data_IF_750331296221
#
_entry.id   IF_750331296221
#
_cell.length_a   1.000
_cell.length_b   1.000
_cell.length_c   1.000
_cell.angle_alpha   90.00
_cell.angle_beta   90.00
_cell.angle_gamma   90.00
#
_symmetry.space_group_name_H-M   'P 1'
#
loop_
_entity.id
_entity.type
_entity.pdbx_description
1 polymer ?
#
# COMPACT_ATOMS: atom_id res chain seq x y z
N UNK A 1 24.86 29.56 -21.40
CA UNK A 1 25.01 28.26 -21.19
C UNK A 1 25.23 27.45 -19.72
N UNK A 2 25.49 27.84 -18.90
CA UNK A 2 25.61 27.78 -17.28
C UNK A 2 24.22 27.40 -16.65
N UNK A 3 23.33 28.86 -17.41
CA UNK A 3 22.13 28.42 -16.80
C UNK A 3 20.77 26.98 -17.36
N UNK A 4 21.71 26.71 -18.06
CA UNK A 4 20.77 25.49 -18.78
C UNK A 4 21.17 23.93 -17.93
N UNK A 5 22.71 24.62 -17.53
CA UNK A 5 23.25 23.60 -16.62
C UNK A 5 23.16 23.16 -15.43
N UNK A 6 22.47 24.79 -14.77
CA UNK A 6 21.85 24.46 -13.37
C UNK A 6 20.85 24.21 -13.39
N UNK A 7 19.80 24.30 -14.45
CA UNK A 7 18.28 23.84 -14.17
C UNK A 7 18.07 22.51 -14.73
N UNK A 8 19.18 21.81 -15.71
CA UNK A 8 18.99 20.26 -15.63
C UNK A 8 19.50 19.48 -14.41
N UNK A 9 20.51 20.08 -13.81
CA UNK A 9 21.09 19.44 -12.71
C UNK A 9 19.89 19.33 -11.35
N UNK A 10 19.04 20.23 -11.27
CA UNK A 10 18.16 20.93 -10.49
C UNK A 10 16.97 19.80 -10.81
N UNK A 11 16.36 19.38 -11.92
CA UNK A 11 15.50 18.59 -12.37
C UNK A 11 15.90 17.08 -11.92
N UNK A 12 17.23 16.70 -12.23
CA UNK A 12 18.08 15.69 -11.91
C UNK A 12 17.69 15.37 -10.28
N UNK A 13 18.38 16.11 -9.84
CA UNK A 13 18.66 15.88 -8.44
C UNK A 13 17.09 15.61 -8.15
N UNK A 14 16.03 16.45 -8.13
CA UNK A 14 14.54 16.01 -8.27
C UNK A 14 14.16 14.73 -8.43
N UNK A 15 14.20 14.37 -9.95
CA UNK A 15 13.84 12.85 -10.45
C UNK A 15 14.40 12.31 -9.47
N UNK A 16 15.81 11.83 -9.31
CA UNK A 16 16.88 10.95 -7.80
C UNK A 16 16.31 10.63 -6.71
N UNK A 17 15.77 11.97 -6.63
CA UNK A 17 14.81 11.73 -4.97
C UNK A 17 13.70 11.18 -4.76
N UNK A 18 12.50 11.80 -6.18
CA UNK A 18 11.58 10.87 -6.48
C UNK A 18 12.07 9.28 -6.56
N UNK A 19 12.55 9.08 -7.29
CA UNK A 19 13.32 7.51 -7.61
C UNK A 19 13.54 6.86 -6.68
N UNK A 20 14.57 7.21 -5.82
CA UNK A 20 14.85 7.18 -4.02
C UNK A 20 13.95 6.72 -3.41
N UNK A 21 12.67 7.43 -3.33
CA UNK A 21 11.69 6.97 -2.38
C UNK A 21 10.58 6.07 -2.69
N UNK A 22 10.60 5.83 -4.11
CA UNK A 22 10.13 5.05 -5.18
C UNK A 22 10.72 3.53 -4.79
N UNK A 23 11.99 3.72 -5.05
CA UNK A 23 12.59 2.39 -4.49
C UNK A 23 12.50 1.96 -3.11
N UNK A 24 12.66 2.91 -2.00
CA UNK A 24 12.28 2.22 -0.71
C UNK A 24 10.89 1.70 -0.52
N UNK A 25 9.70 2.45 -0.65
CA UNK A 25 8.46 2.00 -0.92
C UNK A 25 8.77 0.66 -1.72
N UNK A 26 8.76 0.28 -2.52
CA UNK A 26 9.03 -0.92 -3.33
C UNK A 26 9.65 -1.66 -2.46
N UNK A 27 10.59 -1.74 -2.11
CA UNK A 27 11.61 -2.72 -0.87
C UNK A 27 10.70 -2.70 0.61
N UNK A 28 10.00 -2.09 0.97
CA UNK A 28 9.05 -2.07 1.97
C UNK A 28 7.90 -2.78 2.05
N UNK A 29 7.59 -2.83 0.82
CA UNK A 29 6.52 -3.39 0.09
C UNK A 29 6.72 -5.04 0.36
N UNK A 30 7.88 -5.04 -0.61
CA UNK A 30 8.69 -6.92 -0.90
C UNK A 30 9.12 -7.20 0.31
N UNK A 31 9.45 -6.53 1.20
CA UNK A 31 9.95 -7.18 2.62
C UNK A 31 8.62 -7.35 3.38
N UNK A 32 8.01 -6.40 3.26
CA UNK A 32 6.62 -7.22 4.22
C UNK A 32 6.22 -8.47 3.65
N UNK A 33 5.90 -8.45 2.20
CA UNK A 33 5.40 -9.45 2.10
C UNK A 33 6.84 -10.63 2.53
N UNK A 34 7.98 -10.71 2.09
CA UNK A 34 8.75 -11.73 2.70
C UNK A 34 8.70 -12.35 3.94
N UNK A 35 8.43 -11.33 4.73
CA UNK A 35 8.86 -11.06 6.01
C UNK A 35 7.33 -12.18 6.88
N UNK A 36 6.08 -11.88 6.08
CA UNK A 36 4.76 -12.38 5.95
C UNK A 36 4.81 -14.30 6.02
N UNK A 37 5.58 -13.76 4.63
CA UNK A 37 5.77 -15.42 3.64
C UNK A 37 6.37 -16.24 4.63
N UNK A 38 7.74 -15.98 5.02
CA UNK A 38 8.78 -16.53 5.91
C UNK A 38 8.05 -16.82 7.27
N UNK A 39 7.21 -15.79 8.05
CA UNK A 39 6.30 -16.38 9.03
C UNK A 39 5.06 -17.18 9.10
N UNK A 40 4.40 -16.84 8.33
CA UNK A 40 3.21 -17.89 8.05
C UNK A 40 3.96 -19.59 7.64
N UNK A 41 4.83 -19.66 7.30
CA UNK A 41 5.66 -20.81 6.53
C UNK A 41 5.67 -21.84 7.84
N UNK A 42 6.47 -21.42 9.32
CA UNK A 42 6.36 -21.79 10.09
C UNK A 42 5.10 -22.75 10.87
N UNK A 43 4.13 -22.20 10.25
CA UNK A 43 2.43 -22.79 10.68
C UNK A 43 2.27 -23.70 9.86
N UNK A 44 3.33 -24.32 9.02
CA UNK A 44 2.87 -25.53 7.87
C UNK A 44 2.54 -25.22 6.41
N UNK A 45 2.55 -25.97 5.67
CA UNK A 45 2.74 -25.99 4.36
C UNK A 45 1.18 -25.80 3.84
N UNK A 46 -0.12 -26.44 4.29
CA UNK A 46 -1.38 -25.97 3.85
C UNK A 46 -1.62 -24.36 4.70
N UNK A 47 -1.03 -23.92 5.96
CA UNK A 47 -1.07 -22.50 6.15
C UNK A 47 -0.93 -21.64 5.12
N UNK A 48 0.74 -22.01 4.64
CA UNK A 48 1.69 -20.87 3.36
C UNK A 48 0.62 -21.31 2.32
N UNK A 49 0.27 -22.29 1.66
CA UNK A 49 -0.36 -22.59 0.90
C UNK A 49 -1.92 -21.88 0.92
N UNK A 50 -2.48 -21.63 1.77
CA UNK A 50 -4.11 -21.02 2.29
C UNK A 50 -3.47 -19.43 2.32
N UNK A 51 -2.59 -19.03 2.82
CA UNK A 51 -1.97 -17.08 2.72
C UNK A 51 -1.57 -17.44 1.35
N UNK A 52 -0.74 -17.85 0.63
CA UNK A 52 -0.86 -17.97 -0.77
C UNK A 52 -1.71 -18.12 -1.17
N UNK A 53 -3.48 -18.14 -1.62
CA UNK A 53 -4.08 -18.18 -2.45
C UNK A 53 -5.29 -16.88 -1.78
N UNK A 54 -5.19 -16.56 -0.38
CA UNK A 54 -6.02 -15.27 -0.04
C UNK A 54 -4.32 -14.23 -0.94
N UNK A 55 -3.72 -13.88 -0.53
CA UNK A 55 -2.82 -12.74 -0.68
C UNK A 55 -3.08 -12.67 -2.49
N UNK A 56 -3.19 -13.96 -3.47
CA UNK A 56 -3.58 -13.80 -4.44
C UNK A 56 -4.58 -12.26 -5.30
N UNK A 57 -5.43 -12.11 -3.99
CA UNK A 57 -6.24 -11.30 -4.37
C UNK A 57 -5.74 -9.82 -4.61
N UNK A 58 -4.16 -9.48 -4.15
CA UNK A 58 -3.61 -8.41 -4.08
C UNK A 58 -3.01 -8.66 -5.84
N UNK A 59 -3.14 -9.46 -6.82
CA UNK A 59 -2.53 -9.16 -7.92
C UNK A 59 -3.73 -8.85 -8.97
N UNK A 60 -5.38 -8.84 -8.30
CA UNK A 60 -5.91 -8.14 -9.01
C UNK A 60 -6.18 -6.77 -8.63
N UNK A 61 -5.61 -6.62 -7.05
CA UNK A 61 -6.08 -4.99 -6.73
C UNK A 61 -4.81 -4.16 -7.13
N UNK A 62 -3.54 -4.32 -6.60
CA UNK A 62 -2.46 -3.77 -6.91
C UNK A 62 -2.37 -3.01 -8.48
N UNK A 63 -2.74 -3.64 -9.60
CA UNK A 63 -2.49 -2.79 -11.16
C UNK A 63 -3.80 -1.95 -11.28
N UNK A 64 -4.81 -2.46 -10.31
CA UNK A 64 -5.99 -1.03 -10.40
C UNK A 64 -5.69 0.04 -9.56
N UNK A 65 -4.88 -0.17 -8.57
CA UNK A 65 -4.60 0.63 -7.52
C UNK A 65 -3.40 1.84 -8.45
N UNK A 66 -2.18 1.03 -9.04
CA UNK A 66 -1.27 2.06 -10.21
C UNK A 66 -1.87 2.25 -11.02
N UNK A 67 -3.00 1.67 -11.85
CA UNK A 67 -3.92 2.38 -13.02
C UNK A 67 -3.89 4.32 -12.58
N UNK A 68 -5.44 3.85 -11.24
CA UNK A 68 -5.62 5.05 -10.84
C UNK A 68 -4.49 6.10 -10.29
N UNK A 69 -3.25 5.43 -9.55
CA UNK A 69 -2.54 6.25 -8.62
C UNK A 69 -1.72 6.87 -10.04
N UNK A 70 -1.32 5.94 -11.22
CA UNK A 70 -0.36 6.89 -12.15
C UNK A 70 -1.10 8.26 -12.57
N UNK A 71 -2.52 7.93 -13.08
CA UNK A 71 -2.77 9.30 -13.68
C UNK A 71 -2.95 10.55 -12.53
N UNK A 72 -3.13 10.12 -11.01
CA UNK A 72 -3.11 10.65 -10.13
C UNK A 72 -1.51 11.67 -10.03
N UNK A 73 -0.62 11.09 -10.44
CA UNK A 73 1.04 11.70 -10.35
C UNK A 73 0.64 12.74 -11.42
N UNK A 74 0.13 12.57 -12.76
CA UNK A 74 0.02 13.15 -13.68
C UNK A 74 -0.68 14.63 -13.19
N UNK A 75 -1.91 14.41 -13.22
CA UNK A 75 -3.28 15.28 -12.52
C UNK A 75 -2.20 16.06 -11.60
N UNK A 76 -1.85 15.69 -10.64
CA UNK A 76 -1.37 16.34 -9.05
C UNK A 76 -0.60 17.23 -9.55
N UNK A 77 0.47 16.85 -10.37
CA UNK A 77 1.82 17.29 -10.76
C UNK A 77 1.72 18.13 -11.15
N UNK A 78 0.56 18.44 -12.60
CA UNK A 78 0.44 19.34 -13.46
C UNK A 78 -0.03 20.63 -12.95
N UNK A 79 -0.98 20.25 -11.82
CA UNK A 79 -1.91 21.07 -10.82
C UNK A 79 -1.06 21.87 -9.76
N UNK A 80 -0.18 21.04 -9.07
CA UNK A 80 1.21 21.83 -8.47
C UNK A 80 1.97 22.45 -9.04
N UNK A 81 2.23 22.12 -10.08
CA UNK A 81 3.01 22.99 -11.03
C UNK A 81 3.03 24.35 -11.48
N UNK A 82 2.05 24.02 -11.64
CA UNK A 82 0.38 25.41 -12.02
C UNK A 82 0.36 26.34 -10.17
N UNK A 83 1.24 25.96 -9.46
CA UNK A 83 0.37 26.75 -8.44
C UNK A 83 -0.39 26.76 -7.93
N UNK A 84 -1.43 25.67 -8.06
CA UNK A 84 -2.97 25.03 -7.75
C UNK A 84 -2.98 24.14 -6.70
N UNK A 85 -2.15 24.33 -5.92
CA UNK A 85 -1.80 23.33 -4.79
C UNK A 85 -2.97 22.51 -3.94
N UNK A 86 -4.55 23.63 -3.74
CA UNK A 86 -5.67 23.41 -3.08
C UNK A 86 -6.11 22.19 -4.28
N UNK A 87 -6.10 22.52 -5.79
CA UNK A 87 -6.86 21.77 -6.59
C UNK A 87 -6.18 20.79 -6.78
N UNK A 88 -4.66 20.48 -6.57
CA UNK A 88 -3.94 19.07 -7.06
C UNK A 88 -4.53 18.22 -5.49
N UNK A 89 -4.63 19.28 -4.09
CA UNK A 89 -5.19 18.48 -2.72
C UNK A 89 -6.58 17.15 -3.22
N UNK A 90 -7.28 18.18 -3.77
CA UNK A 90 -8.86 17.84 -4.03
C UNK A 90 -8.18 16.40 -4.97
N UNK A 91 -8.12 16.90 -6.30
CA UNK A 91 -7.73 15.59 -7.18
C UNK A 91 -7.22 14.45 -6.37
N UNK A 92 -6.03 14.60 -5.83
CA UNK A 92 -5.73 13.66 -4.95
C UNK A 92 -6.89 12.65 -3.54
N UNK A 93 -7.38 13.59 -3.05
CA UNK A 93 -8.39 12.78 -1.98
C UNK A 93 -9.61 12.66 -2.69
N UNK A 94 -10.42 13.00 -3.95
CA UNK A 94 -10.82 12.24 -4.96
C UNK A 94 -10.67 10.93 -5.45
N UNK A 95 -9.33 10.58 -6.19
CA UNK A 95 -8.56 9.50 -6.59
C UNK A 95 -8.25 8.48 -5.40
N UNK A 96 -7.88 8.96 -4.00
CA UNK A 96 -8.07 7.76 -2.95
C UNK A 96 -9.58 7.78 -2.30
N UNK A 97 -10.44 8.20 -2.43
CA UNK A 97 -11.97 8.14 -2.48
C UNK A 97 -12.54 6.69 -2.95
N UNK A 98 -12.14 7.14 -4.64
CA UNK A 98 -12.49 6.23 -5.61
C UNK A 98 -11.72 4.89 -5.68
N UNK A 99 -10.74 5.40 -5.30
CA UNK A 99 -9.83 3.59 -5.05
C UNK A 99 -10.56 2.65 -3.69
N UNK A 100 -10.23 3.95 -2.87
CA UNK A 100 -11.19 2.99 -1.33
C UNK A 100 -12.71 2.46 -1.85
N UNK A 101 -13.52 3.15 -2.55
CA UNK A 101 -14.46 2.42 -2.71
C UNK A 101 -14.65 1.46 -3.84
N UNK A 102 -13.76 1.41 -4.82
CA UNK A 102 -13.80 0.55 -5.84
C UNK A 102 -12.72 -0.72 -5.25
N UNK A 103 -12.36 -0.82 -4.69
CA UNK A 103 -11.18 -2.13 -4.19
C UNK A 103 -11.86 -2.27 -2.39
N UNK A 104 -12.58 -1.77 -1.98
CA UNK A 104 -13.76 -1.83 -0.87
C UNK A 104 -14.51 -3.23 -1.28
N UNK A 105 -15.72 -2.37 -1.89
CA UNK A 105 -16.32 -3.25 -2.51
C UNK A 105 -15.81 -4.64 -3.08
N UNK A 106 -14.70 -4.60 -3.64
CA UNK A 106 -14.34 -5.69 -4.17
C UNK A 106 -13.81 -6.66 -3.37
N UNK A 107 -12.99 -6.28 -2.35
CA UNK A 107 -12.31 -6.98 -1.30
C UNK A 107 -13.21 -7.35 0.24
N UNK A 108 -14.46 -6.22 0.62
CA UNK A 108 -15.07 -6.48 1.30
C UNK A 108 -16.08 -7.95 0.87
N UNK A 109 -17.01 -8.09 -0.24
CA UNK A 109 -17.38 -8.54 -1.29
C UNK A 109 -16.44 -10.13 -0.94
N UNK A 110 -15.32 -10.10 -1.11
CA UNK A 110 -14.72 -11.51 -0.98
C UNK A 110 -14.32 -11.78 0.41
N UNK A 111 -14.52 -11.05 1.27
CA UNK A 111 -14.12 -11.54 2.89
C UNK A 111 -15.34 -11.92 3.08
N UNK A 112 -16.54 -10.89 2.96
CA UNK A 112 -18.08 -11.60 3.56
C UNK A 112 -18.52 -13.11 2.22
N UNK A 113 -18.25 -13.31 1.24
CA UNK A 113 -18.36 -14.42 0.53
C UNK A 113 -16.80 -15.05 -0.06
N UNK A 114 -16.34 -15.45 0.81
CA UNK A 114 -14.61 -15.90 0.52
C UNK A 114 -15.36 -17.24 -0.67
N UNK A 115 -16.59 -17.83 -0.60
CA UNK A 115 -16.02 -19.35 -1.67
C UNK A 115 -16.01 -18.43 -3.57
N UNK A 116 -16.81 -17.01 -3.36
CA UNK A 116 -16.53 -15.89 -4.80
C UNK A 116 -15.05 -16.04 -5.20
N UNK A 117 -14.35 -16.23 -4.34
CA UNK A 117 -13.05 -16.13 -4.38
C UNK A 117 -12.06 -17.48 -4.61
N UNK A 118 -12.68 -18.43 -3.74
CA UNK A 118 -11.83 -20.03 -3.46
C UNK A 118 -12.46 -20.72 -4.52
N UNK A 119 -13.42 -20.93 -4.92
CA UNK A 119 -13.91 -22.10 -6.05
C UNK A 119 -13.40 -21.90 -7.25
N UNK A 120 -12.31 -21.09 -7.76
CA UNK A 120 -11.71 -20.77 -8.57
C UNK A 120 -10.20 -21.56 -8.41
N UNK A 121 -10.21 -21.89 -7.17
CA UNK A 121 -8.81 -22.68 -7.22
C UNK A 121 -9.18 -24.26 -6.14
N UNK A 122 -8.33 -25.47 -7.01
CA UNK A 122 -8.82 -26.33 -6.28
C UNK A 122 -7.73 -26.59 -5.20
N UNK A 123 -7.91 -26.73 -4.14
CA UNK A 123 -7.08 -26.98 -2.62
C UNK A 123 -7.90 -28.01 -1.57
N UNK A 124 -6.85 -28.24 -0.57
CA UNK A 124 -7.51 -28.97 0.42
C UNK A 124 -8.00 -28.17 1.59
N UNK A 125 -8.93 -29.21 1.89
CA UNK A 125 -9.69 -28.50 3.25
C UNK A 125 -9.19 -27.67 4.25
N UNK A 126 -7.64 -28.01 4.65
CA UNK A 126 -7.33 -27.33 5.74
C UNK A 126 -6.55 -26.03 4.91
N UNK A 127 -5.97 -25.66 3.74
CA UNK A 127 -5.64 -24.69 3.03
C UNK A 127 -6.64 -23.51 2.70
N UNK A 128 -7.84 -24.33 2.43
CA UNK A 128 -9.13 -23.60 2.39
C UNK A 128 -9.21 -22.60 3.53
N UNK A 129 -9.56 -23.75 4.68
CA UNK A 129 -9.81 -22.86 5.92
C UNK A 129 -8.66 -21.37 6.23
N UNK A 130 -7.42 -21.83 5.68
CA UNK A 130 -6.55 -20.64 6.08
C UNK A 130 -6.79 -19.59 5.11
N UNK A 131 -6.71 -19.69 4.10
CA UNK A 131 -7.66 -18.84 2.84
C UNK A 131 -8.75 -17.97 3.07
N UNK A 132 -9.73 -18.70 3.56
CA UNK A 132 -10.90 -17.80 4.20
C UNK A 132 -10.29 -17.23 5.52
N UNK A 133 -9.67 -17.76 6.33
CA UNK A 133 -9.54 -17.13 7.73
C UNK A 133 -8.29 -15.64 7.24
N UNK A 134 -7.55 -15.96 6.38
CA UNK A 134 -6.82 -14.79 5.65
C UNK A 134 -7.56 -13.53 4.93
N UNK A 135 -8.43 -14.03 4.12
CA UNK A 135 -9.90 -13.20 3.45
C UNK A 135 -10.37 -12.21 4.48
N UNK A 136 -11.37 -13.17 5.25
CA UNK A 136 -12.37 -12.43 6.54
C UNK A 136 -11.38 -11.35 7.19
N UNK A 137 -9.78 -11.62 7.77
CA UNK A 137 -9.00 -10.54 9.06
C UNK A 137 -8.52 -9.47 7.61
N UNK A 138 -7.82 -9.56 6.47
CA UNK A 138 -7.03 -8.52 5.42
C UNK A 138 -8.54 -8.38 5.02
N UNK A 139 -8.62 -9.01 3.91
CA UNK A 139 -9.94 -8.01 2.95
C UNK A 139 -10.55 -7.35 3.04
N UNK A 140 -10.99 -7.21 4.62
CA UNK A 140 -11.58 -5.41 4.60
C UNK A 140 -10.98 -4.28 4.82
N UNK A 141 -9.22 -4.65 4.68
CA UNK A 141 -8.19 -3.72 4.73
C UNK A 141 -7.69 -3.10 3.48
N UNK A 142 -7.91 -3.62 2.61
CA UNK A 142 -7.47 -3.59 1.23
C UNK A 142 -8.12 -2.19 0.61
N UNK A 143 -8.84 -1.57 1.40
CA UNK A 143 -9.48 -0.40 0.72
C UNK A 143 -8.62 0.75 1.37
N UNK A 144 -7.68 0.21 2.64
CA UNK A 144 -6.83 1.85 3.60
C UNK A 144 -6.08 1.61 2.45
N UNK A 145 -5.22 0.12 2.33
CA UNK A 145 -4.00 -0.06 1.33
C UNK A 145 -4.17 1.32 -0.05
N UNK A 146 -5.75 0.47 -0.86
CA UNK A 146 -5.65 1.05 -1.61
C UNK A 146 -5.67 2.91 -2.11
N UNK A 147 -6.45 3.43 -1.09
CA UNK A 147 -6.45 5.10 -0.33
C UNK A 147 -5.14 5.24 -0.28
N UNK A 148 -4.34 4.64 0.79
CA UNK A 148 -3.18 5.64 0.62
C UNK A 148 -2.12 4.85 -0.29
N UNK A 149 -1.96 4.25 -0.98
CA UNK A 149 -1.13 4.02 -2.14
C UNK A 149 -1.70 4.91 -3.03
N UNK A 150 -2.64 4.98 -3.68
CA UNK A 150 -2.98 6.37 -4.20
C UNK A 150 -2.69 7.32 -3.93
N UNK A 151 -2.93 8.16 -2.59
CA UNK A 151 -2.08 9.60 -2.02
C UNK A 151 -0.13 9.33 -1.83
N UNK A 152 0.30 8.06 -1.98
CA UNK A 152 1.47 7.72 -2.43
C UNK A 152 2.01 8.18 -3.79
N UNK A 153 1.14 7.69 -5.07
CA UNK A 153 1.27 8.03 -6.17
C UNK A 153 1.30 9.67 -5.83
N UNK A 154 -0.38 10.30 -5.52
CA UNK A 154 -0.07 11.96 -5.81
C UNK A 154 0.94 12.59 -4.86
N UNK A 155 1.50 11.91 -3.86
CA UNK A 155 3.24 12.57 -3.55
C UNK A 155 4.12 12.35 -3.68
N UNK A 156 4.19 11.53 -5.03
CA UNK A 156 5.07 11.70 -6.13
C UNK A 156 4.91 12.56 -7.04
N UNK A 157 3.51 13.10 -7.50
CA UNK A 157 3.55 14.37 -8.28
C UNK A 157 4.10 15.55 -8.28
N UNK A 158 4.03 15.69 -6.85
CA UNK A 158 4.57 16.96 -5.77
C UNK A 158 5.70 17.11 -5.46
N UNK A 159 6.27 15.66 -5.45
CA UNK A 159 7.82 15.43 -5.06
C UNK A 159 7.81 15.45 -3.68
N UNK A 160 6.85 15.23 -3.08
CA UNK A 160 6.90 15.61 -1.53
C UNK A 160 6.62 14.06 -0.54
N UNK A 161 7.86 13.41 -1.15
CA UNK A 161 7.34 11.74 -0.67
C UNK A 161 8.41 11.64 0.73
N UNK A 162 8.63 12.37 1.60
CA UNK A 162 9.63 12.40 2.95
C UNK A 162 8.56 11.69 3.71
N UNK A 163 7.69 11.98 3.73
CA UNK A 163 6.88 11.48 5.17
C UNK A 163 5.74 9.99 4.64
N UNK A 164 5.71 10.07 3.51
CA UNK A 164 4.90 8.94 2.85
C UNK A 164 6.14 8.05 2.90
N UNK A 165 7.34 7.76 2.27
CA UNK A 165 8.63 6.80 3.09
C UNK A 165 8.83 6.24 4.46
N UNK A 166 8.44 7.60 5.06
CA UNK A 166 8.63 7.27 6.44
C UNK A 166 7.19 6.19 7.00
N UNK A 167 5.88 6.51 6.16
CA UNK A 167 5.44 6.05 6.80
C UNK A 167 5.08 4.03 6.27
N UNK A 168 5.31 3.86 4.80
CA UNK A 168 6.06 2.86 4.19
C UNK A 168 7.19 1.96 5.55
N UNK A 169 7.75 2.77 6.08
CA UNK A 169 8.71 2.10 6.88
C UNK A 169 8.38 1.68 8.05
N UNK A 170 7.68 2.98 9.08
CA UNK A 170 6.53 2.41 9.90
C UNK A 170 6.03 1.06 9.63
N UNK A 171 5.17 0.63 8.58
CA UNK A 171 4.45 -0.51 7.98
C UNK A 171 5.18 -1.79 8.11
N UNK A 172 6.29 -1.49 7.57
CA UNK A 172 7.55 -2.80 7.76
C UNK A 172 7.68 -2.73 8.89
N UNK A 173 8.63 -2.43 9.25
CA UNK A 173 8.82 -1.79 10.96
C UNK A 173 8.00 -2.91 11.82
N UNK A 174 6.44 -2.60 12.26
CA UNK A 174 5.70 -2.57 12.55
C UNK A 174 4.65 -4.45 12.31
N UNK A 175 4.45 -4.54 11.40
CA UNK A 175 4.31 -5.95 10.72
C UNK A 175 5.64 -6.80 10.95
N UNK A 176 6.81 -6.69 10.64
CA UNK A 176 8.06 -6.99 10.93
C UNK A 176 7.84 -7.48 12.65
N UNK A 177 7.87 -6.62 13.58
CA UNK A 177 7.76 -6.55 14.74
C UNK A 177 7.06 -7.38 15.55
N UNK A 178 5.83 -7.45 14.85
CA UNK A 178 4.51 -8.55 15.32
C UNK A 178 4.71 -9.80 14.90
N UNK A 179 5.51 -9.81 13.67
CA UNK A 179 5.31 -11.50 13.31
C UNK A 179 6.80 -11.98 13.58
N UNK A 180 8.03 -11.33 14.39
CA UNK A 180 8.78 -11.74 14.93
C UNK A 180 8.39 -12.43 16.10
N UNK A 181 7.70 -11.29 17.39
CA UNK A 181 6.97 -12.05 18.48
C UNK A 181 6.02 -12.85 17.93
N UNK A 182 5.01 -13.10 17.68
CA UNK A 182 4.10 -14.03 17.18
C UNK A 182 5.16 -15.62 16.89
N UNK A 183 6.10 -15.68 16.27
CA UNK A 183 6.83 -16.63 16.31
C UNK A 183 7.57 -16.93 17.50
N UNK A 184 8.29 -15.74 18.07
CA UNK A 184 8.78 -15.82 19.28
C UNK A 184 8.12 -16.80 20.47
N UNK A 185 7.06 -16.13 20.86
CA UNK A 185 5.91 -16.30 21.34
C UNK A 185 4.91 -17.73 21.44
N UNK A 186 4.96 -18.23 20.03
CA UNK A 186 4.28 -19.16 19.46
C UNK A 186 2.66 -18.68 19.75
N UNK A 187 2.54 -17.57 19.43
CA UNK A 187 1.22 -17.38 19.05
C UNK A 187 0.60 -17.92 17.91
N UNK A 188 -0.95 -17.87 17.76
CA UNK A 188 -1.94 -18.39 16.90
C UNK A 188 -1.27 -17.70 15.01
N UNK A 189 -1.40 -18.21 14.19
CA UNK A 189 -1.14 -17.85 12.71
C UNK A 189 -1.90 -16.40 12.44
N UNK A 190 -3.27 -16.42 13.19
CA UNK A 190 -4.05 -15.32 13.20
C UNK A 190 -3.46 -13.63 13.60
N UNK A 191 -2.68 -14.09 14.45
CA UNK A 191 -1.66 -13.08 14.76
C UNK A 191 -0.92 -11.98 13.45
N UNK A 192 -0.23 -12.76 12.65
CA UNK A 192 0.19 -12.48 11.59
C UNK A 192 -0.55 -11.89 10.58
N UNK A 193 -1.93 -12.02 10.41
CA UNK A 193 -2.72 -12.08 9.39
C UNK A 193 -3.41 -10.36 10.49
N UNK A 194 -3.62 -10.11 11.54
CA UNK A 194 -4.12 -9.55 12.14
C UNK A 194 -2.76 -8.24 11.88
N UNK A 195 -1.41 -8.51 12.12
CA UNK A 195 -0.80 -7.50 11.87
C UNK A 195 -0.54 -6.94 10.18
N UNK A 196 -0.54 -8.08 9.39
CA UNK A 196 -1.25 -7.54 7.75
C UNK A 196 -2.09 -6.36 7.76
N UNK A 197 -3.38 -6.60 7.94
CA UNK A 197 -4.15 -6.05 8.43
C UNK A 197 -4.37 -4.60 8.94
N UNK A 198 -3.16 -4.24 9.99
CA UNK A 198 -2.87 -3.27 10.61
C UNK A 198 -1.54 -2.40 9.95
N UNK A 199 -0.81 -3.26 9.42
CA UNK A 199 -0.15 -2.32 8.31
C UNK A 199 -0.83 -2.05 7.32
N UNK A 200 -2.03 -2.46 6.62
CA UNK A 200 -2.62 -1.97 5.61
C UNK A 200 -3.54 -0.50 5.86
N UNK A 201 -4.01 -0.74 7.69
CA UNK A 201 -4.72 0.62 7.88
C UNK A 201 -3.70 1.63 8.04
N UNK A 202 -2.48 1.35 8.97
CA UNK A 202 -0.87 2.22 8.68
C UNK A 202 -0.56 3.02 7.52
N UNK A 203 -0.87 2.80 6.30
CA UNK A 203 -1.12 2.97 4.78
C UNK A 203 -2.00 3.70 4.54
N UNK A 204 -3.23 3.62 4.66
CA UNK A 204 -4.35 4.19 4.43
C UNK A 204 -4.49 5.97 5.39
N UNK A 205 -4.30 5.57 6.67
CA UNK A 205 -4.33 6.30 7.53
C UNK A 205 -2.77 6.79 7.90
N UNK A 206 -1.84 6.35 7.50
CA UNK A 206 -0.71 7.48 7.96
C UNK A 206 -0.77 8.10 6.40
N UNK A 207 -1.00 7.92 5.44
CA UNK A 207 -0.93 8.91 4.11
C UNK A 207 -1.74 9.91 4.06
N UNK A 208 -3.16 9.52 4.55
CA UNK A 208 -4.16 10.28 4.85
C UNK A 208 -3.74 11.93 5.62
N UNK A 209 -3.00 11.20 6.77
CA UNK A 209 -2.41 12.09 7.48
C UNK A 209 -1.39 13.14 7.28
N UNK A 210 -0.39 12.61 6.08
CA UNK A 210 0.30 13.15 5.78
C UNK A 210 -0.30 14.87 4.22
N UNK A 211 -1.21 13.99 3.75
CA UNK A 211 -1.99 15.04 2.97
C UNK A 211 -2.54 16.36 3.79
N UNK A 212 -3.24 15.84 5.12
CA UNK A 212 -3.40 17.02 6.00
C UNK A 212 -2.60 18.20 6.18
N UNK A 213 -0.63 17.48 6.30
CA UNK A 213 0.13 18.10 7.04
C UNK A 213 0.61 19.45 6.21
N UNK A 214 1.58 20.05 6.89
CA UNK A 214 1.70 21.51 6.61
C UNK A 214 2.08 21.50 4.90
N UNK A 215 3.20 20.51 4.56
CA UNK A 215 3.54 20.22 3.56
C UNK A 215 2.61 20.10 1.94
N UNK A 216 1.54 20.09 2.35
CA UNK A 216 0.75 20.48 1.68
C UNK A 216 -0.28 21.33 1.50
N UNK A 217 -0.01 22.21 2.43
CA UNK A 217 -0.62 23.64 2.30
C UNK A 217 0.33 24.64 2.12
N UNK A 218 1.57 24.33 1.74
CA UNK A 218 2.95 25.27 1.04
C UNK A 218 3.23 25.33 -0.31
N UNK A 219 2.82 26.51 -0.97
CA UNK A 219 3.45 26.36 -2.18
C UNK A 219 4.39 25.62 -2.62
N UNK A 220 4.92 25.27 -3.47
CA UNK A 220 6.26 24.92 -4.53
C UNK A 220 6.65 25.90 -4.53
N UNK A 221 8.12 25.90 -3.71
CA UNK A 221 9.22 26.96 -4.04
C UNK A 221 10.05 26.64 -5.05
#
# INVERSE_FOLDING_TARGET
TQGVSSAASDVYKRQMKVGAGGLINSITIAGTVAVVTASVSHYGIEALAGYGLGSRLEIIITPLVFGIGSVLTAAVGINAGANQMSRAKKIAWVGAIISFIIIGVISIAVAVFPELWLDNFETNILSEKYAILYLIIVGPFYCFFAAGQTLYFASQGTGKIFFPVIVGIIRFLTVSVVCYLTITFSWSLSHIFYAVSFGLAITGIGLSLCMLGPDWNSEIN
#
